data_IF_062949083929
#
_entry.id   IF_062949083929
#
_cell.length_a   1.000
_cell.length_b   1.000
_cell.length_c   1.000
_cell.angle_alpha   90.00
_cell.angle_beta   90.00
_cell.angle_gamma   90.00
#
_symmetry.space_group_name_H-M   'P 1'
#
loop_
_entity.id
_entity.type
_entity.pdbx_description
1 polymer ?
#
# COMPACT_ATOMS: atom_id res chain seq x y z
N UNK A 1 -19.75 -9.67 3.31
CA UNK A 1 -17.83 -8.82 3.56
C UNK A 1 -17.21 -9.97 3.85
N UNK A 2 -15.79 -9.77 3.70
CA UNK A 2 -15.08 -11.16 4.79
C UNK A 2 -14.36 -10.56 5.99
N UNK A 3 -14.11 -11.39 6.57
CA UNK A 3 -13.93 -11.11 8.31
C UNK A 3 -12.59 -10.46 8.21
N UNK A 4 -11.57 -10.92 7.52
CA UNK A 4 -10.39 -10.13 7.20
C UNK A 4 -10.57 -8.96 6.88
N UNK A 5 -11.56 -8.56 5.56
CA UNK A 5 -11.47 -7.44 4.97
C UNK A 5 -12.54 -6.16 6.60
N UNK A 6 -13.16 -6.42 7.45
CA UNK A 6 -14.04 -5.98 8.54
C UNK A 6 -12.90 -5.33 9.32
N UNK A 7 -11.95 -6.40 9.72
CA UNK A 7 -10.83 -6.37 10.61
C UNK A 7 -9.90 -5.36 10.21
N UNK A 8 -9.56 -5.23 8.93
CA UNK A 8 -8.88 -4.37 8.25
C UNK A 8 -9.41 -2.78 8.46
N UNK A 9 -10.67 -2.74 7.89
CA UNK A 9 -11.53 -1.70 8.09
C UNK A 9 -11.56 -1.28 9.50
N UNK A 10 -11.74 -2.15 10.55
CA UNK A 10 -11.81 -1.37 12.32
C UNK A 10 -10.69 -1.40 12.24
N UNK A 11 -9.11 -1.91 12.11
CA UNK A 11 -7.89 -1.45 12.22
C UNK A 11 -7.89 0.19 12.07
N UNK A 12 -8.06 0.21 10.47
CA UNK A 12 -8.01 1.35 9.93
C UNK A 12 -9.07 2.76 10.53
N UNK A 13 -9.36 2.33 11.26
CA UNK A 13 -10.76 3.36 11.79
C UNK A 13 -10.11 3.31 13.48
N UNK A 14 -9.38 4.41 13.43
CA UNK A 14 -8.37 5.09 14.52
C UNK A 14 -9.19 5.58 15.86
N UNK A 15 -8.92 5.31 17.04
CA UNK A 15 -9.05 5.72 18.22
C UNK A 15 -9.06 7.28 18.01
N UNK A 16 -9.82 8.03 18.63
CA UNK A 16 -9.75 9.34 18.38
C UNK A 16 -9.55 9.97 19.72
N UNK A 17 -8.31 10.41 20.52
CA UNK A 17 -7.64 10.94 21.57
C UNK A 17 -7.97 12.14 22.30
N UNK A 18 -7.35 12.91 21.45
CA UNK A 18 -7.84 14.46 20.80
C UNK A 18 -7.83 14.91 19.59
N UNK A 19 -8.11 16.51 19.30
CA UNK A 19 -8.36 16.63 17.77
C UNK A 19 -6.86 16.57 17.47
N UNK A 20 -6.49 15.99 15.79
CA UNK A 20 -5.72 15.80 15.89
C UNK A 20 -5.04 15.28 16.16
N UNK A 21 -5.13 13.84 17.17
CA UNK A 21 -3.87 13.19 17.97
C UNK A 21 -4.91 11.94 18.08
N UNK A 22 -4.87 10.52 17.11
CA UNK A 22 -5.23 9.10 17.12
C UNK A 22 -4.60 8.18 17.70
N UNK A 23 -4.40 7.28 17.83
CA UNK A 23 -4.12 5.82 17.85
C UNK A 23 -4.70 4.99 17.17
N UNK A 24 -3.74 4.12 16.47
CA UNK A 24 -3.78 2.65 15.68
C UNK A 24 -3.31 2.19 16.48
N UNK A 25 -4.07 0.63 16.13
CA UNK A 25 -3.55 -0.58 16.39
C UNK A 25 -2.73 -1.14 15.36
N UNK A 26 -1.84 -1.72 15.66
CA UNK A 26 -1.51 -3.08 14.78
C UNK A 26 -1.40 -4.49 14.41
N UNK A 27 -1.16 -4.91 13.43
CA UNK A 27 -1.71 -6.06 12.90
C UNK A 27 0.00 -6.27 12.42
N UNK A 28 -0.15 -7.66 13.34
CA UNK A 28 1.35 -9.13 13.12
C UNK A 28 0.97 -9.79 11.59
N UNK A 29 1.17 -9.53 10.13
CA UNK A 29 1.46 -9.54 8.77
C UNK A 29 2.11 -11.10 8.97
N UNK A 30 2.83 -11.53 9.67
CA UNK A 30 3.81 -12.05 9.62
C UNK A 30 5.14 -11.48 9.13
N UNK A 31 5.29 -10.52 9.09
CA UNK A 31 7.10 -9.49 8.71
C UNK A 31 7.14 -9.46 10.10
N UNK A 32 8.47 -8.85 9.84
CA UNK A 32 9.48 -8.39 10.92
C UNK A 32 9.20 -7.16 11.52
N UNK A 33 8.28 -6.38 10.97
CA UNK A 33 8.02 -5.26 11.30
C UNK A 33 6.52 -4.65 10.79
N UNK A 34 6.37 -3.70 11.61
CA UNK A 34 4.37 -3.18 10.96
C UNK A 34 5.09 -2.91 9.15
N UNK A 35 3.60 -3.52 8.99
CA UNK A 35 3.72 -3.31 7.20
C UNK A 35 3.51 -1.63 7.08
N UNK A 36 4.04 -1.55 5.84
CA UNK A 36 4.04 0.04 5.66
C UNK A 36 2.62 0.55 4.68
N UNK A 37 1.88 -0.18 3.95
CA UNK A 37 0.64 0.06 4.09
C UNK A 37 -0.62 0.38 5.25
N UNK A 38 -0.10 -0.67 6.08
CA UNK A 38 -1.08 0.31 7.17
C UNK A 38 -0.73 0.90 7.51
N UNK A 39 0.50 1.72 8.14
CA UNK A 39 1.21 3.09 8.30
C UNK A 39 0.48 4.04 7.62
N UNK A 40 0.79 3.79 5.83
CA UNK A 40 -0.07 4.96 5.21
C UNK A 40 -1.48 5.09 5.25
N UNK A 41 -2.16 3.89 5.57
CA UNK A 41 -3.64 3.99 5.49
C UNK A 41 -4.14 4.43 6.74
N UNK A 42 -3.62 4.05 8.30
CA UNK A 42 -4.17 5.24 9.30
C UNK A 42 -3.76 6.88 9.33
N UNK A 43 -2.34 6.72 8.25
CA UNK A 43 -1.84 8.51 8.51
C UNK A 43 -3.23 9.04 7.61
N UNK A 44 -4.04 8.24 6.42
CA UNK A 44 -4.38 9.14 5.51
C UNK A 44 -5.68 8.78 6.93
N UNK A 45 -6.36 8.17 7.13
CA UNK A 45 -7.41 8.41 7.66
C UNK A 45 -7.38 9.46 9.37
N UNK A 46 -6.13 9.45 9.44
CA UNK A 46 -5.97 10.47 10.87
C UNK A 46 -5.84 11.89 9.58
N UNK A 47 -5.55 12.11 8.73
CA UNK A 47 -5.43 13.32 8.02
C UNK A 47 -6.45 13.62 7.37
N UNK A 48 -7.39 12.55 6.88
CA UNK A 48 -8.82 13.05 6.63
C UNK A 48 -9.84 14.07 7.35
N UNK A 49 -9.28 13.20 8.77
CA UNK A 49 -10.30 13.30 9.92
C UNK A 49 -10.10 15.26 10.34
N UNK A 50 -8.86 15.68 10.17
CA UNK A 50 -8.58 17.05 10.46
C UNK A 50 -9.28 17.87 9.04
N UNK A 51 -9.91 17.72 7.84
CA UNK A 51 -9.97 17.85 6.73
C UNK A 51 -11.65 18.44 6.53
N UNK A 52 -12.02 19.06 6.04
CA UNK A 52 -13.41 19.27 5.78
C UNK A 52 -13.96 18.45 4.40
N UNK A 53 -15.00 17.78 4.73
CA UNK A 53 -15.51 16.79 3.91
C UNK A 53 -15.15 16.47 2.82
N UNK A 54 -15.95 17.57 2.56
CA UNK A 54 -15.84 17.90 0.93
C UNK A 54 -14.36 17.44 0.36
N UNK A 55 -13.57 17.97 0.71
CA UNK A 55 -11.96 17.72 0.48
C UNK A 55 -11.35 16.63 0.49
N UNK A 56 -11.06 16.02 -0.52
CA UNK A 56 -10.58 14.43 -1.17
C UNK A 56 -9.19 14.63 -1.09
N UNK A 57 -8.60 13.53 -0.80
CA UNK A 57 -6.88 13.12 -0.71
C UNK A 57 -6.93 13.33 -2.07
N UNK A 58 -5.44 14.10 -2.64
CA UNK A 58 -5.14 14.30 -4.09
C UNK A 58 -4.11 13.50 -4.19
N UNK A 59 -2.80 13.89 -3.16
CA UNK A 59 -1.84 13.15 -3.24
C UNK A 59 -1.87 13.31 -1.69
N UNK A 60 -0.40 12.48 -1.58
CA UNK A 60 0.84 12.34 -0.14
C UNK A 60 2.01 12.02 -0.89
N UNK A 61 2.92 13.14 0.22
CA UNK A 61 4.44 12.09 0.36
C UNK A 61 4.88 11.60 1.76
N UNK A 62 5.66 10.77 1.70
CA UNK A 62 5.63 10.17 3.14
C UNK A 62 7.40 9.53 3.45
N UNK A 63 7.64 9.28 4.76
CA UNK A 63 9.13 8.76 4.45
C UNK A 63 9.28 7.46 6.26
N UNK A 64 9.42 6.76 5.86
CA UNK A 64 9.77 5.84 6.83
C UNK A 64 11.14 5.68 7.46
N UNK A 65 11.50 6.28 8.85
CA UNK A 65 12.22 6.46 9.44
C UNK A 65 12.79 5.37 10.37
N UNK A 66 12.16 4.40 10.43
CA UNK A 66 12.08 3.67 11.90
C UNK A 66 11.57 2.43 11.21
N UNK A 67 11.82 1.16 11.89
CA UNK A 67 10.46 0.06 11.86
C UNK A 67 10.19 0.11 12.82
N UNK A 68 8.54 -0.02 12.58
CA UNK A 68 7.65 0.09 13.68
C UNK A 68 7.31 -1.38 14.12
N UNK A 69 6.69 -1.53 15.77
CA UNK A 69 6.29 -2.75 16.46
C UNK A 69 5.12 -2.65 16.31
N UNK A 70 5.18 -4.40 15.63
CA UNK A 70 3.74 -4.89 15.66
C UNK A 70 3.02 -4.95 16.88
N UNK A 71 3.67 -5.37 17.66
CA UNK A 71 3.14 -5.46 19.32
C UNK A 71 2.52 -4.52 19.94
N UNK A 72 2.94 -3.07 19.25
CA UNK A 72 2.32 -1.55 20.44
C UNK A 72 1.48 -1.01 18.85
N UNK A 73 0.38 -0.12 19.93
CA UNK A 73 -0.01 0.84 18.86
C UNK A 73 1.10 2.00 18.32
N UNK A 74 -0.09 2.79 17.35
CA UNK A 74 0.97 3.89 16.87
C UNK A 74 0.25 4.74 17.19
N UNK A 75 0.79 5.65 17.40
CA UNK A 75 0.06 7.33 18.08
C UNK A 75 0.62 7.95 16.25
N UNK A 76 -0.54 9.06 15.81
CA UNK A 76 -0.61 9.64 14.83
C UNK A 76 -1.08 11.15 15.28
N UNK A 77 -0.29 11.95 15.42
CA UNK A 77 0.12 13.67 15.49
C UNK A 77 -0.48 13.95 14.14
N UNK A 78 -1.30 14.79 14.49
CA UNK A 78 -1.18 15.85 12.74
C UNK A 78 -1.64 17.14 13.29
N UNK A 79 -0.88 17.59 11.99
CA UNK A 79 -0.25 19.16 12.06
C UNK A 79 -0.76 20.07 10.76
N UNK A 80 -1.96 20.60 11.48
CA UNK A 80 -2.23 21.57 10.50
C UNK A 80 -1.31 22.58 9.49
N UNK A 81 -0.73 22.33 8.44
CA UNK A 81 -0.20 23.16 7.81
C UNK A 81 -0.97 24.27 7.03
N UNK A 82 -2.42 24.37 5.90
CA UNK A 82 -2.50 25.00 5.64
C UNK A 82 -4.30 24.62 5.11
N UNK A 83 -4.80 25.46 5.52
CA UNK A 83 -6.19 25.70 4.68
C UNK A 83 -6.37 26.96 4.05
N UNK A 84 -6.38 26.58 2.98
CA UNK A 84 -6.52 27.91 1.88
C UNK A 84 -8.16 27.87 1.14
N UNK A 85 -8.26 28.77 -0.05
CA UNK A 85 -9.42 28.46 -0.20
C UNK A 85 -10.42 27.20 -1.44
N UNK A 86 -8.71 26.43 -1.82
CA UNK A 86 -9.24 25.61 -2.96
C UNK A 86 -8.46 23.96 -1.78
N UNK A 87 -7.12 24.24 -1.14
CA UNK A 87 -6.70 23.59 -0.93
C UNK A 87 -6.45 23.20 0.92
N UNK A 88 -6.44 22.04 1.28
CA UNK A 88 -6.08 21.59 2.87
C UNK A 88 -4.86 20.98 2.56
N UNK A 89 -3.77 21.27 3.45
CA UNK A 89 -2.29 20.41 3.82
C UNK A 89 -2.22 19.73 4.92
N UNK A 90 -1.83 19.05 5.32
CA UNK A 90 -1.65 18.31 6.68
C UNK A 90 -0.53 17.53 6.62
N UNK A 91 0.08 17.49 7.55
CA UNK A 91 1.03 16.64 8.11
C UNK A 91 0.77 15.59 9.30
N UNK A 92 1.05 14.56 9.02
CA UNK A 92 0.97 13.32 10.21
C UNK A 92 2.24 12.80 10.36
N UNK A 93 2.47 12.04 12.09
CA UNK A 93 3.28 12.52 12.58
C UNK A 93 3.14 10.61 12.87
N UNK A 94 3.54 9.77 12.33
CA UNK A 94 3.15 8.11 13.18
C UNK A 94 4.34 7.93 14.22
N UNK A 95 3.92 7.93 15.46
CA UNK A 95 4.78 7.79 16.41
C UNK A 95 4.88 6.20 17.16
N UNK A 96 5.89 5.90 17.85
CA UNK A 96 5.56 4.59 18.52
C UNK A 96 7.09 4.97 19.73
N UNK A 97 7.35 4.68 21.21
CA UNK A 97 8.19 4.58 21.96
C UNK A 97 8.46 5.95 21.81
N UNK A 98 8.33 7.07 21.77
CA UNK A 98 8.32 8.26 22.14
C UNK A 98 9.11 9.35 20.54
N UNK A 99 8.96 8.17 19.49
CA UNK A 99 10.31 8.60 18.30
C UNK A 99 9.19 8.65 17.31
N UNK A 100 9.43 9.46 16.49
CA UNK A 100 8.93 8.91 14.80
C UNK A 100 9.08 8.08 14.69
N UNK A 101 8.45 7.20 13.62
CA UNK A 101 8.40 6.09 13.03
C UNK A 101 8.42 6.29 11.63
N UNK A 102 7.53 7.09 11.17
CA UNK A 102 6.47 7.49 10.04
C UNK A 102 6.26 9.01 9.43
N UNK A 103 6.66 9.80 8.55
CA UNK A 103 5.96 11.29 8.56
C UNK A 103 5.22 11.04 6.84
N UNK A 104 3.91 11.93 7.20
CA UNK A 104 3.46 12.02 5.84
C UNK A 104 2.94 13.10 5.52
N UNK A 105 2.86 13.93 4.39
CA UNK A 105 2.61 15.24 4.18
C UNK A 105 1.62 14.87 2.65
N UNK A 106 -0.03 15.38 3.27
CA UNK A 106 -0.73 14.84 2.35
C UNK A 106 -1.40 16.45 1.77
N UNK A 107 -1.90 16.35 0.77
CA UNK A 107 -2.60 17.26 0.12
C UNK A 107 -3.93 16.85 -0.61
N UNK A 108 -5.37 18.00 -0.26
CA UNK A 108 -6.91 17.71 0.05
C UNK A 108 -7.41 19.23 -0.75
N UNK A 109 -8.40 18.56 -1.92
CA UNK A 109 -8.88 19.62 -2.74
C UNK A 109 -10.01 19.04 -2.71
N UNK A 110 -11.30 20.31 -2.77
CA UNK A 110 -12.75 20.15 -3.05
C UNK A 110 -12.83 19.34 -4.67
N UNK A 111 -13.85 18.17 -4.83
CA UNK A 111 -14.12 18.35 -6.55
C UNK A 111 -13.81 19.65 -7.21
N UNK A 112 -13.55 19.35 -8.82
CA UNK A 112 -13.94 20.77 -9.52
C UNK A 112 -13.28 19.93 -10.45
N UNK A 113 -14.01 20.27 -11.77
CA UNK A 113 -13.87 20.18 -13.25
C UNK A 113 -12.25 20.93 -14.26
N UNK A 114 -12.03 20.05 -14.89
CA UNK A 114 -10.42 20.82 -15.09
C UNK A 114 -9.98 20.26 -16.51
N UNK A 115 -9.00 20.08 -17.39
CA UNK A 115 -8.64 19.69 -18.63
C UNK A 115 -8.38 17.96 -17.89
N UNK A 116 -8.84 17.28 -19.41
CA UNK A 116 -8.65 15.51 -19.08
C UNK A 116 -7.83 15.35 -20.02
N UNK A 117 -6.90 14.36 -19.93
CA UNK A 117 -6.24 13.44 -20.35
C UNK A 117 -5.78 12.21 -19.60
N UNK A 118 -5.04 11.30 -19.88
CA UNK A 118 -4.61 9.93 -19.02
C UNK A 118 -3.83 9.41 -20.44
N UNK A 119 -2.54 8.63 -19.52
CA UNK A 119 -1.87 7.38 -20.18
C UNK A 119 -2.82 6.61 -20.38
N UNK A 120 -2.60 5.72 -21.88
CA UNK A 120 -3.74 4.68 -21.67
C UNK A 120 -2.76 3.36 -20.95
N UNK A 121 -3.64 2.21 -20.80
CA UNK A 121 -3.53 1.52 -19.68
C UNK A 121 -3.13 0.23 -20.27
N UNK A 122 -1.53 -0.31 -19.99
CA UNK A 122 -1.08 -1.37 -20.81
C UNK A 122 -1.95 -2.53 -20.65
N UNK A 123 -1.64 -3.13 -22.06
CA UNK A 123 -2.49 -4.98 -22.11
C UNK A 123 -2.03 -5.65 -20.89
N UNK A 124 -3.27 -5.95 -20.31
CA UNK A 124 -2.58 -6.96 -19.02
C UNK A 124 -4.24 -8.31 -19.53
N UNK A 125 -4.04 -9.24 -19.42
CA UNK A 125 -5.02 -10.43 -19.13
C UNK A 125 -6.26 -9.81 -17.78
N UNK A 126 -7.56 -10.34 -18.74
CA UNK A 126 -8.11 -9.92 -17.73
C UNK A 126 -8.21 -11.15 -16.04
N UNK A 127 -8.24 -10.49 -15.49
CA UNK A 127 -8.05 -11.14 -13.79
C UNK A 127 -9.19 -12.19 -13.77
N UNK A 128 -10.89 -12.79 -14.73
CA UNK A 128 -10.87 -14.25 -14.27
C UNK A 128 -10.40 -15.07 -14.65
N UNK A 129 -9.29 -15.57 -15.41
CA UNK A 129 -8.26 -16.12 -15.98
C UNK A 129 -6.79 -16.78 -14.69
N UNK A 130 -6.94 -15.74 -14.02
CA UNK A 130 -5.66 -15.64 -12.59
C UNK A 130 -6.12 -16.12 -11.89
N UNK A 131 -4.91 -17.06 -11.01
CA UNK A 131 -4.99 -17.57 -10.00
C UNK A 131 -4.41 -15.98 -8.60
N UNK A 132 -5.27 -16.19 -7.71
CA UNK A 132 -5.75 -15.43 -6.40
C UNK A 132 -4.03 -15.87 -5.69
N UNK A 133 -3.58 -14.40 -5.03
CA UNK A 133 -1.82 -15.55 -4.34
C UNK A 133 -2.72 -15.97 -2.98
N UNK A 134 -3.97 -16.52 -2.96
CA UNK A 134 -4.47 -17.11 -1.81
C UNK A 134 -4.66 -18.61 -2.16
N UNK A 135 -5.08 -18.30 -3.86
CA UNK A 135 -4.76 -20.10 -4.14
C UNK A 135 -3.80 -20.62 -3.97
N UNK A 136 -2.26 -19.73 -4.17
CA UNK A 136 -1.09 -19.91 -5.11
C UNK A 136 -0.42 -20.14 -3.73
N UNK A 137 -1.06 -19.50 -2.63
CA UNK A 137 -0.37 -19.99 -1.07
C UNK A 137 -0.66 -21.36 -1.01
N UNK A 138 -1.82 -21.48 -1.23
CA UNK A 138 -2.70 -22.68 -0.69
C UNK A 138 -1.74 -24.08 -1.47
N UNK A 139 -1.67 -23.83 -2.75
CA UNK A 139 -0.95 -24.99 -3.47
C UNK A 139 0.26 -25.01 -3.16
N UNK A 140 1.05 -23.97 -2.94
CA UNK A 140 2.18 -23.82 -1.65
C UNK A 140 2.39 -24.23 -0.37
N UNK A 141 1.31 -24.50 0.24
CA UNK A 141 0.70 -24.45 2.03
C UNK A 141 2.13 -25.85 2.21
N UNK A 142 2.35 -27.06 1.50
CA UNK A 142 3.02 -27.92 2.01
C UNK A 142 4.52 -27.88 2.21
N UNK A 143 5.05 -26.64 1.38
CA UNK A 143 6.46 -25.75 1.51
C UNK A 143 6.55 -25.25 2.64
N UNK A 144 5.28 -24.23 2.94
CA UNK A 144 5.54 -23.45 4.31
C UNK A 144 5.90 -24.14 5.54
N UNK A 145 7.11 -23.76 6.30
CA UNK A 145 7.39 -24.12 7.80
C UNK A 145 5.69 -23.93 8.55
N UNK A 146 5.78 -24.67 9.42
CA UNK A 146 3.97 -24.85 10.51
C UNK A 146 4.37 -23.28 11.00
N UNK A 147 5.23 -22.98 11.49
CA UNK A 147 4.95 -21.73 12.09
C UNK A 147 5.00 -20.54 11.61
N UNK A 148 4.21 -20.44 10.34
CA UNK A 148 3.94 -19.66 8.90
C UNK A 148 2.93 -19.94 8.91
N UNK A 149 2.60 -21.38 8.24
CA UNK A 149 1.36 -21.40 7.40
C UNK A 149 -0.25 -20.95 7.91
N UNK A 150 -0.35 -21.18 9.12
CA UNK A 150 -1.72 -20.16 9.41
C UNK A 150 -1.81 -18.86 8.99
N UNK A 151 -0.98 -18.30 8.88
CA UNK A 151 -0.60 -16.70 8.74
C UNK A 151 -0.52 -16.74 7.42
N UNK A 152 -0.06 -17.73 6.51
CA UNK A 152 -0.19 -17.15 5.20
C UNK A 152 -1.46 -17.71 4.05
N UNK A 153 -1.92 -19.28 4.93
CA UNK A 153 -3.64 -19.33 4.78
C UNK A 153 -4.56 -18.78 5.10
N UNK A 154 -4.17 -17.56 5.86
CA UNK A 154 -5.45 -17.14 6.46
C UNK A 154 -6.14 -16.14 4.99
N UNK A 155 -7.82 -16.05 5.59
CA UNK A 155 -8.08 -15.13 5.25
C UNK A 155 -7.60 -13.66 4.79
N UNK A 156 -7.48 -13.15 3.76
CA UNK A 156 -6.92 -11.78 3.03
C UNK A 156 -7.86 -10.51 2.77
N UNK A 157 -8.44 -9.38 3.40
CA UNK A 157 -8.72 -8.54 3.35
C UNK A 157 -8.63 -7.62 1.75
N UNK A 158 -7.69 -8.41 0.84
CA UNK A 158 -7.80 -7.84 -0.45
C UNK A 158 -7.61 -9.13 -1.23
N UNK A 159 -8.64 -9.48 -1.94
CA UNK A 159 -8.20 -10.46 -3.17
C UNK A 159 -7.06 -9.89 -4.08
N UNK A 160 -5.83 -10.14 -4.32
CA UNK A 160 -4.94 -10.06 -5.13
C UNK A 160 -4.67 -11.07 -6.25
N UNK A 161 -4.74 -10.65 -7.40
CA UNK A 161 -4.18 -11.74 -8.63
C UNK A 161 -3.36 -11.49 -9.29
N UNK A 162 -2.03 -12.26 -9.33
CA UNK A 162 -1.09 -11.61 -10.30
C UNK A 162 -1.07 -12.10 -11.82
N UNK A 163 -0.77 -11.30 -12.83
CA UNK A 163 -0.64 -11.92 -14.11
C UNK A 163 0.86 -12.61 -14.12
N UNK A 164 1.91 -12.64 -13.74
CA UNK A 164 3.01 -13.65 -13.56
C UNK A 164 3.45 -13.35 -11.64
N UNK A 165 3.48 -14.54 -11.20
CA UNK A 165 4.13 -15.09 -9.79
C UNK A 165 5.41 -14.67 -9.95
N UNK A 166 5.65 -13.85 -8.86
CA UNK A 166 7.12 -13.52 -8.05
C UNK A 166 6.74 -14.31 -6.82
N UNK A 167 7.50 -15.76 -6.44
CA UNK A 167 7.77 -16.37 -5.12
C UNK A 167 8.70 -15.97 -4.18
N UNK A 168 8.36 -14.84 -3.16
CA UNK A 168 9.04 -14.28 -2.45
C UNK A 168 10.47 -15.02 -1.66
N UNK A 169 9.95 -16.15 -1.26
CA UNK A 169 10.96 -17.39 -1.05
C UNK A 169 12.08 -17.65 -2.04
N UNK A 170 12.03 -17.29 -3.33
CA UNK A 170 12.68 -17.62 -4.23
C UNK A 170 12.57 -17.19 -5.74
N UNK A 171 13.06 -16.38 -5.80
CA UNK A 171 13.35 -15.44 -6.65
C UNK A 171 13.67 -16.25 -8.02
N UNK A 172 13.30 -15.38 -9.49
CA UNK A 172 13.78 -15.67 -10.91
C UNK A 172 14.08 -14.48 -11.51
N UNK A 173 14.74 -14.55 -12.43
CA UNK A 173 15.25 -13.53 -12.95
C UNK A 173 13.75 -13.25 -14.32
N UNK A 174 13.37 -12.02 -14.12
CA UNK A 174 12.30 -11.51 -14.89
C UNK A 174 12.66 -9.66 -14.87
N UNK A 175 12.60 -9.38 -16.11
CA UNK A 175 12.30 -7.66 -16.43
C UNK A 175 11.91 -7.04 -15.07
N UNK A 176 11.97 -5.70 -15.14
CA UNK A 176 11.54 -5.52 -14.07
C UNK A 176 10.28 -4.84 -14.06
N UNK A 177 8.96 -5.33 -14.41
CA UNK A 177 7.69 -5.10 -14.36
C UNK A 177 6.80 -6.05 -13.94
N UNK A 178 6.17 -5.47 -13.38
CA UNK A 178 4.98 -6.65 -12.99
C UNK A 178 3.61 -5.83 -12.82
N UNK A 179 2.58 -6.77 -12.96
CA UNK A 179 1.16 -6.42 -13.29
C UNK A 179 0.33 -7.48 -11.89
N UNK A 180 -1.14 -6.98 -11.37
CA UNK A 180 -1.72 -7.29 -10.42
C UNK A 180 -2.69 -6.82 -10.58
N UNK A 181 -4.11 -7.58 -10.36
CA UNK A 181 -5.35 -7.20 -10.62
C UNK A 181 -5.52 -7.35 -8.97
N UNK A 182 -6.42 -6.31 -8.12
CA UNK A 182 -6.17 -6.03 -6.84
C UNK A 182 -8.17 -5.98 -6.43
N UNK A 183 -8.63 -6.09 -5.74
CA UNK A 183 -9.93 -5.75 -5.25
C UNK A 183 -10.11 -6.01 -3.98
N UNK A 184 -10.89 -5.06 -2.86
CA UNK A 184 -11.73 -5.97 -1.98
C UNK A 184 -12.03 -7.21 -1.60
N UNK A 185 -11.93 -7.42 -0.84
CA UNK A 185 -12.53 -9.32 -0.55
C UNK A 185 -13.70 -9.51 0.30
N UNK A 186 -15.01 -8.23 -0.47
CA UNK A 186 -15.88 -8.02 0.43
C UNK A 186 -16.45 -6.57 -0.20
N UNK A 187 -17.66 -6.28 0.36
CA UNK A 187 -18.18 -4.86 -0.18
C UNK A 187 -17.58 -3.71 1.03
N UNK A 188 -16.86 -2.86 0.54
CA UNK A 188 -16.22 -1.68 0.83
C UNK A 188 -17.42 -0.73 0.90
N UNK A 189 -17.83 0.13 2.62
CA UNK A 189 -18.30 1.13 1.96
C UNK A 189 -18.48 2.29 1.34
N UNK A 190 -19.73 3.11 0.78
CA UNK A 190 -19.91 4.00 -0.16
C UNK A 190 -19.41 4.97 0.09
N UNK A 191 -18.35 5.36 0.71
CA UNK A 191 -17.52 6.45 0.75
C UNK A 191 -15.96 6.46 0.51
N UNK A 192 -16.04 7.70 -0.66
CA UNK A 192 -14.63 7.56 -1.68
C UNK A 192 -13.51 7.67 -0.57
N UNK A 193 -13.67 8.23 0.63
CA UNK A 193 -12.70 8.61 1.39
C UNK A 193 -12.11 7.15 2.37
N UNK A 194 -12.82 6.43 2.50
CA UNK A 194 -12.48 4.91 2.21
C UNK A 194 -11.85 4.22 1.44
N UNK A 195 -12.40 3.83 0.17
CA UNK A 195 -11.86 3.66 -0.68
C UNK A 195 -10.10 4.29 -0.98
N UNK A 196 -9.82 5.47 -0.71
CA UNK A 196 -8.60 6.09 -0.39
C UNK A 196 -7.58 5.93 0.06
N UNK A 197 -7.92 6.02 1.37
CA UNK A 197 -6.55 4.77 2.37
C UNK A 197 -6.74 3.57 2.39
N UNK A 198 -7.70 2.44 1.57
CA UNK A 198 -7.71 1.32 1.60
C UNK A 198 -6.36 1.06 0.29
N UNK A 199 -6.71 2.09 -0.87
CA UNK A 199 -5.91 2.21 -1.74
C UNK A 199 -4.78 2.51 -1.65
N UNK A 200 -4.16 3.44 -0.48
CA UNK A 200 -3.09 3.92 -0.21
C UNK A 200 -2.28 2.62 0.91
N UNK A 201 -3.72 1.73 1.33
CA UNK A 201 -3.04 0.43 2.36
C UNK A 201 -2.73 -0.75 1.37
N UNK A 202 -3.25 -0.99 -0.12
CA UNK A 202 -2.92 -1.97 -0.64
C UNK A 202 -1.91 -1.41 -1.77
N UNK A 203 -1.46 0.00 -1.64
CA UNK A 203 -0.15 0.71 -2.68
C UNK A 203 0.92 0.04 -2.13
N UNK A 204 1.14 -0.88 -1.30
CA UNK A 204 2.50 -1.29 -0.45
C UNK A 204 2.26 -2.70 -0.67
N UNK A 205 1.30 -3.31 -1.74
CA UNK A 205 1.79 -4.55 -1.70
C UNK A 205 2.06 -4.74 -3.38
N UNK A 206 3.10 -5.54 -3.94
CA UNK A 206 3.38 -6.16 -4.77
C UNK A 206 4.28 -4.84 -5.51
N UNK A 207 5.02 -3.66 -4.73
CA UNK A 207 5.47 -2.97 -5.44
C UNK A 207 6.99 -2.75 -5.22
N UNK A 208 7.95 -2.47 -4.15
CA UNK A 208 8.73 -2.73 -4.13
C UNK A 208 9.85 -3.46 -4.29
N UNK A 209 9.21 -5.03 -4.24
CA UNK A 209 10.03 -6.20 -4.80
C UNK A 209 10.39 -6.19 -5.77
N UNK A 210 9.55 -5.55 -7.00
CA UNK A 210 10.11 -5.59 -8.76
C UNK A 210 11.07 -4.82 -8.76
N UNK A 211 11.70 -4.02 -8.06
CA UNK A 211 13.42 -3.72 -8.58
C UNK A 211 14.05 -5.23 -7.92
N UNK A 212 13.63 -6.14 -7.73
CA UNK A 212 14.75 -7.32 -7.30
C UNK A 212 14.65 -8.22 -8.65
N UNK A 213 13.60 -8.53 -9.59
CA UNK A 213 13.42 -8.59 -10.47
C UNK A 213 14.31 -9.28 -11.37
N UNK A 214 14.96 -8.49 -11.82
CA UNK A 214 16.57 -8.28 -12.87
C UNK A 214 17.95 -8.97 -11.92
N UNK A 215 17.78 -9.21 -10.38
CA UNK A 215 18.49 -9.61 -10.30
C UNK A 215 18.07 -11.34 -9.29
N UNK A 216 17.26 -11.76 -9.72
CA UNK A 216 16.64 -13.00 -9.53
C UNK A 216 16.50 -13.99 -8.31
N UNK A 217 16.13 -12.38 -7.02
CA UNK A 217 16.08 -12.96 -5.88
C UNK A 217 14.80 -12.31 -5.26
N UNK A 218 14.12 -13.07 -4.50
CA UNK A 218 13.01 -13.02 -3.41
C UNK A 218 13.53 -12.29 -2.07
N UNK A 219 12.37 -11.21 -1.81
CA UNK A 219 13.08 -10.37 -0.99
C UNK A 219 12.41 -10.80 0.35
N UNK A 220 12.18 -12.20 0.58
CA UNK A 220 12.44 -13.05 1.84
C UNK A 220 13.43 -13.75 1.89
N UNK A 221 13.78 -14.14 1.21
CA UNK A 221 15.44 -14.69 1.03
C UNK A 221 16.29 -14.64 2.22
N UNK A 222 17.15 -15.47 2.47
CA UNK A 222 17.89 -15.45 3.71
C UNK A 222 18.95 -14.63 3.31
N UNK A 223 19.27 -13.46 4.69
CA UNK A 223 20.39 -12.74 3.93
C UNK A 223 19.62 -11.42 3.19
N UNK A 224 18.72 -11.42 3.05
CA UNK A 224 17.82 -9.86 2.00
C UNK A 224 17.27 -8.99 2.84
N UNK A 225 18.04 -8.21 2.86
CA UNK A 225 17.42 -6.83 3.36
C UNK A 225 16.66 -5.60 2.88
N UNK A 226 15.26 -5.85 2.92
CA UNK A 226 14.31 -5.07 1.79
C UNK A 226 13.24 -3.91 2.72
N UNK A 227 13.40 -2.86 2.72
CA UNK A 227 12.90 -1.83 3.49
C UNK A 227 12.26 -0.69 2.42
N UNK A 228 11.31 -0.46 2.64
CA UNK A 228 10.73 1.31 2.52
C UNK A 228 11.73 2.22 3.13
N UNK A 229 12.10 3.39 2.45
CA UNK A 229 12.56 4.86 2.67
C UNK A 229 11.27 5.89 2.54
N UNK A 230 10.53 5.65 1.41
CA UNK A 230 9.69 6.74 0.86
C UNK A 230 8.28 6.36 -0.20
N UNK A 231 7.17 6.30 0.49
CA UNK A 231 6.29 6.12 -0.63
C UNK A 231 5.06 7.43 -0.05
N UNK A 232 4.95 7.46 -1.72
CA UNK A 232 4.45 8.59 -2.62
C UNK A 232 2.97 8.11 -3.36
N UNK A 233 1.99 9.36 -3.60
CA UNK A 233 0.64 8.57 -3.79
C UNK A 233 0.07 10.05 -4.66
N UNK A 234 -0.47 9.73 -5.81
CA UNK A 234 -1.71 10.98 -6.22
C UNK A 234 -3.00 10.12 -6.38
N UNK A 235 -3.84 10.81 -6.22
CA UNK A 235 -5.25 10.22 -6.86
C UNK A 235 -5.95 11.60 -7.95
N UNK A 236 -5.93 10.94 -8.76
CA UNK A 236 -6.19 11.02 -10.02
C UNK A 236 -7.86 11.64 -9.91
N UNK A 237 -8.40 10.41 -10.14
CA UNK A 237 -10.04 10.09 -10.55
C UNK A 237 -10.88 8.79 -9.15
N UNK A 238 -11.78 9.39 -9.21
CA UNK A 238 -12.60 8.33 -8.35
C UNK A 238 -12.59 7.12 -8.81
N UNK A 239 -12.79 6.42 -7.67
CA UNK A 239 -13.00 4.94 -8.06
C UNK A 239 -13.03 4.01 -6.91
N UNK A 240 -14.25 2.33 -6.93
CA UNK A 240 -14.35 2.15 -6.17
C UNK A 240 -13.55 0.59 -5.88
N UNK A 241 -13.09 -0.04 -4.77
CA UNK A 241 -12.00 -0.61 -4.80
C UNK A 241 -13.01 -2.24 -4.98
N UNK A 242 -14.31 -2.01 -4.63
CA UNK A 242 -15.37 -3.37 -4.97
C UNK A 242 -14.82 -3.73 -6.00
N UNK A 243 -14.51 -3.56 -7.25
CA UNK A 243 -14.07 -3.23 -8.69
C UNK A 243 -12.78 -3.68 -8.50
N UNK A 244 -12.22 -4.30 -9.56
CA UNK A 244 -10.97 -4.82 -9.74
C UNK A 244 -10.24 -3.16 -10.08
N UNK A 245 -9.06 -3.29 -9.71
CA UNK A 245 -8.27 -2.21 -9.90
C UNK A 245 -6.36 -3.25 -10.78
N UNK A 246 -6.09 -3.13 -11.55
CA UNK A 246 -5.14 -3.27 -12.15
C UNK A 246 -3.99 -2.32 -11.94
N UNK A 247 -2.88 -3.00 -10.86
CA UNK A 247 -1.43 -2.21 -10.73
C UNK A 247 -0.69 -2.68 -11.39
N UNK A 248 0.09 -1.96 -12.26
CA UNK A 248 0.88 -1.33 -13.11
C UNK A 248 1.73 -1.04 -12.35
N UNK A 249 3.40 -1.77 -12.33
CA UNK A 249 4.14 -1.77 -11.59
C UNK A 249 5.78 -1.78 -12.34
N UNK A 250 6.52 -0.91 -12.42
CA UNK A 250 8.16 -0.97 -13.17
C UNK A 250 9.15 -0.63 -11.80
N UNK A 251 10.06 -1.26 -11.96
CA UNK A 251 11.27 -0.48 -11.27
C UNK A 251 12.27 -0.26 -12.58
N UNK A 252 12.26 1.39 -12.43
CA UNK A 252 13.46 2.03 -13.61
C UNK A 252 15.09 1.90 -13.16
N UNK A 253 15.39 1.90 -12.35
CA UNK A 253 16.72 2.14 -11.58
C UNK A 253 17.23 1.13 -10.12
N UNK A 254 17.95 0.54 -10.35
CA UNK A 254 18.58 0.18 -9.04
C UNK A 254 20.21 0.19 -8.57
N UNK A 255 20.16 0.95 -7.82
CA UNK A 255 22.06 1.12 -7.21
C UNK A 255 22.14 2.29 -6.33
N UNK A 256 23.32 1.45 -5.43
CA UNK A 256 23.85 2.01 -4.57
C UNK A 256 22.66 1.57 -3.28
N UNK A 257 22.68 0.49 -3.34
CA UNK A 257 21.50 -0.41 -2.22
C UNK A 257 20.14 -0.26 -2.02
N UNK A 258 20.02 0.60 -3.34
CA UNK A 258 18.69 0.76 -3.11
C UNK A 258 17.77 0.22 -4.67
N UNK A 259 16.63 0.64 -4.73
CA UNK A 259 15.65 -0.09 -5.59
C UNK A 259 14.42 1.01 -5.77
N UNK A 260 14.18 1.94 -7.15
CA UNK A 260 13.23 2.65 -7.47
C UNK A 260 12.31 2.20 -8.28
N UNK A 261 10.92 2.28 -7.96
CA UNK A 261 9.87 1.94 -8.27
C UNK A 261 8.85 3.03 -8.25
N UNK A 262 7.87 2.62 -9.69
CA UNK A 262 6.48 3.04 -10.14
C UNK A 262 5.52 2.83 -10.54
N UNK A 263 4.62 3.15 -10.05
CA UNK A 263 3.36 2.30 -9.73
C UNK A 263 2.01 3.22 -10.62
N UNK A 264 1.34 2.24 -11.45
CA UNK A 264 -0.21 3.21 -11.85
C UNK A 264 -1.10 1.94 -11.53
N UNK A 265 -2.34 2.25 -11.08
CA UNK A 265 -3.49 1.76 -11.07
C UNK A 265 -4.78 2.27 -11.78
N UNK A 266 -5.18 1.25 -12.78
CA UNK A 266 -6.12 1.21 -13.78
C UNK A 266 -7.32 0.52 -13.02
N UNK A 267 -8.89 0.92 -13.34
CA UNK A 267 -10.40 0.24 -13.55
C UNK A 267 -9.64 -0.80 -14.76
N UNK A 268 -10.57 -2.02 -15.04
CA UNK A 268 -10.92 -2.92 -16.03
C UNK A 268 -11.26 -2.25 -17.01
N UNK A 269 -11.66 -0.94 -17.46
CA UNK A 269 -12.31 -0.48 -18.04
C UNK A 269 -11.20 0.85 -18.92
N UNK A 270 -9.98 0.46 -17.90
CA UNK A 270 -8.72 1.64 -18.56
C UNK A 270 -8.54 3.19 -18.04
N UNK A 271 -9.42 3.56 -16.99
CA UNK A 271 -9.82 4.55 -16.07
C UNK A 271 -8.32 4.81 -15.44
N UNK A 272 -7.38 5.57 -15.28
CA UNK A 272 -6.26 5.94 -14.81
C UNK A 272 -6.77 6.62 -13.56
N UNK A 273 -6.59 6.09 -12.43
CA UNK A 273 -7.05 5.97 -11.03
C UNK A 273 -6.18 6.65 -10.35
N UNK A 274 -4.57 6.47 -10.04
CA UNK A 274 -3.66 6.65 -9.29
C UNK A 274 -2.09 6.33 -9.85
N UNK A 275 -1.02 6.62 -9.20
CA UNK A 275 0.22 6.96 -9.54
C UNK A 275 0.92 6.73 -8.47
N UNK A 276 1.70 5.47 -8.05
CA UNK A 276 2.20 5.70 -7.15
C UNK A 276 3.99 6.08 -7.11
N UNK A 277 4.81 6.29 -6.34
CA UNK A 277 6.43 6.00 -6.51
C UNK A 277 6.99 5.79 -5.31
N UNK A 278 7.77 4.89 -4.92
CA UNK A 278 8.54 4.79 -3.34
C UNK A 278 9.95 4.24 -3.76
N UNK A 279 11.25 4.31 -3.29
CA UNK A 279 12.41 3.88 -3.26
C UNK A 279 12.38 3.43 -1.96
N UNK A 280 13.56 2.05 -2.30
CA UNK A 280 13.26 1.37 -0.64
C UNK A 280 15.33 0.83 -0.63
N UNK A 281 15.45 0.60 0.21
CA UNK A 281 16.71 -0.20 0.70
C UNK A 281 16.46 -1.24 0.32
N UNK A 282 17.72 -2.12 -0.48
CA UNK A 282 17.89 -3.16 -1.33
C UNK A 282 19.36 -3.93 -0.63
N UNK A 283 20.04 -4.87 -0.03
CA UNK A 283 20.46 -5.31 0.51
C UNK A 283 20.15 -6.48 0.38
N UNK A 284 21.83 -7.70 -0.34
CA UNK A 284 21.74 -8.58 0.06
C UNK A 284 22.86 -9.00 1.50
N UNK A 285 22.85 -9.31 2.67
CA UNK A 285 23.81 -9.71 3.46
C UNK A 285 24.56 -10.84 3.40
N UNK A 286 24.50 -12.05 2.29
CA UNK A 286 25.32 -12.64 2.07
C UNK A 286 26.18 -12.85 0.91
N UNK A 287 25.82 -11.58 -0.03
CA UNK A 287 26.81 -11.35 -1.15
C UNK A 287 27.99 -10.95 -0.49
#
# INVERSE_FOLDING_TARGET
MSQALSNLLALLDLEKIEEGLFRGQSEDLGLRQVFGGQVVGQALYAAKETVPAERLVHSFHSYFLRPGDSQKPIVYDVEVLRDGNSFSARRVAAIQNGKPIFYMTASFQAPEHGYEHQKAMPPAPSPDGLHSETDIARKLAHLLPPQVKDKFLCDKPLEIRPVEFHNPMKGHIAEPVRQVWLRANGAVPDDLRIHQYLLGYASDFNFLPVALQPHGVGFLEPGMQVATIDHSMWFHRPFNINEWLLYSVESTSASSARGFVRGEFYTQDGTLVASTVQEGVMRNRNA
#
